data_IF_890549984765
#
_entry.id   IF_890549984765
#
_cell.length_a   1.000
_cell.length_b   1.000
_cell.length_c   1.000
_cell.angle_alpha   90.00
_cell.angle_beta   90.00
_cell.angle_gamma   90.00
#
_symmetry.space_group_name_H-M   'P 1'
#
loop_
_entity.id
_entity.type
_entity.pdbx_description
1 polymer ?
#
# COMPACT_ATOMS: atom_id res chain seq x y z
N UNK A 1 -6.13 -15.06 -5.35
CA UNK A 1 -6.79 -14.45 -6.23
C UNK A 1 -5.60 -13.54 -7.07
N UNK A 2 -5.13 -13.63 -8.28
CA UNK A 2 -4.56 -13.17 -8.65
C UNK A 2 -4.48 -11.38 -8.34
N UNK A 3 -3.51 -10.28 -8.79
CA UNK A 3 -3.22 -9.33 -7.78
C UNK A 3 -3.94 -8.37 -8.90
N UNK A 4 -3.88 -8.65 -10.47
CA UNK A 4 -4.31 -7.86 -11.15
C UNK A 4 -5.96 -7.94 -11.28
N UNK A 5 -6.34 -8.88 -10.80
CA UNK A 5 -7.94 -8.97 -10.16
C UNK A 5 -8.55 -8.73 -9.35
N UNK A 6 -7.99 -8.53 -8.16
CA UNK A 6 -8.09 -7.86 -7.41
C UNK A 6 -7.97 -6.32 -7.10
N UNK A 7 -7.20 -5.88 -8.28
CA UNK A 7 -6.71 -4.13 -8.45
C UNK A 7 -8.14 -3.91 -9.71
N UNK A 8 -8.67 -4.74 -9.93
CA UNK A 8 -9.88 -4.66 -11.11
C UNK A 8 -11.12 -4.42 -9.93
N UNK A 9 -11.04 -5.22 -9.13
CA UNK A 9 -12.56 -5.47 -8.49
C UNK A 9 -12.16 -3.74 -7.61
N UNK A 10 -11.25 -3.78 -7.17
CA UNK A 10 -11.29 -2.03 -5.86
C UNK A 10 -11.56 -0.91 -6.83
N UNK A 11 -10.66 -1.24 -7.99
CA UNK A 11 -11.24 0.05 -9.29
C UNK A 11 -12.93 0.05 -9.53
N UNK A 12 -13.23 -1.44 -10.02
CA UNK A 12 -14.46 -0.65 -10.32
C UNK A 12 -15.85 -0.44 -9.13
N UNK A 13 -15.14 -0.89 -8.01
CA UNK A 13 -16.17 -0.99 -6.35
C UNK A 13 -15.91 0.56 -6.54
N UNK A 14 -14.98 1.56 -6.44
CA UNK A 14 -14.02 2.49 -5.92
C UNK A 14 -14.53 3.84 -7.02
N UNK A 15 -14.34 3.67 -8.45
CA UNK A 15 -14.38 4.34 -9.35
C UNK A 15 -16.23 4.93 -9.87
N UNK A 16 -16.54 5.41 -9.37
CA UNK A 16 -18.06 6.01 -9.61
C UNK A 16 -18.46 6.18 -10.89
N UNK A 17 -17.40 6.73 -11.88
CA UNK A 17 -17.73 6.64 -13.30
C UNK A 17 -16.63 6.47 -14.04
N UNK A 18 -16.60 6.19 -15.19
CA UNK A 18 -15.28 6.29 -16.36
C UNK A 18 -14.81 7.58 -16.74
N UNK A 19 -15.33 8.82 -15.95
CA UNK A 19 -15.08 10.15 -16.23
C UNK A 19 -14.42 10.75 -14.78
N UNK A 20 -14.01 9.79 -13.99
CA UNK A 20 -13.34 10.06 -12.82
C UNK A 20 -12.10 10.59 -13.59
N UNK A 21 -12.01 11.97 -12.39
CA UNK A 21 -10.83 12.77 -12.95
C UNK A 21 -9.45 12.69 -12.22
N UNK A 22 -8.27 12.72 -12.92
CA UNK A 22 -7.02 12.71 -12.45
C UNK A 22 -7.00 12.41 -10.99
N UNK A 23 -7.48 13.75 -10.06
CA UNK A 23 -7.17 13.78 -9.04
C UNK A 23 -7.80 12.72 -8.23
N UNK A 24 -9.10 12.57 -8.03
CA UNK A 24 -10.08 12.00 -7.88
C UNK A 24 -9.84 10.65 -7.92
N UNK A 25 -8.88 10.56 -9.00
CA UNK A 25 -8.48 8.97 -8.97
C UNK A 25 -7.05 8.66 -7.85
N UNK A 26 -6.25 9.81 -7.59
CA UNK A 26 -4.94 9.67 -7.01
C UNK A 26 -5.81 9.61 -5.59
N UNK A 27 -6.78 10.70 -5.33
CA UNK A 27 -7.17 10.44 -3.96
C UNK A 27 -7.83 8.99 -3.29
N UNK A 28 -8.68 8.61 -4.00
CA UNK A 28 -9.51 7.06 -4.13
C UNK A 28 -8.24 6.33 -3.92
N UNK A 29 -6.93 6.36 -4.91
CA UNK A 29 -5.97 5.23 -4.22
C UNK A 29 -5.67 5.38 -3.33
N UNK A 30 -4.79 6.41 -3.02
CA UNK A 30 -4.34 6.55 -1.70
C UNK A 30 -4.84 6.02 -0.55
N UNK A 31 -6.38 6.33 -0.52
CA UNK A 31 -7.36 5.98 0.49
C UNK A 31 -7.53 4.58 0.67
N UNK A 32 -7.56 3.90 -0.88
CA UNK A 32 -7.65 2.09 -0.87
C UNK A 32 -6.72 1.66 -0.29
N UNK A 33 -5.58 2.46 -0.38
CA UNK A 33 -4.01 2.23 0.49
C UNK A 33 -4.44 1.94 2.25
N UNK A 34 -4.73 3.13 2.35
CA UNK A 34 -5.28 3.33 3.74
C UNK A 34 -6.05 2.09 4.05
N UNK A 35 -6.87 1.96 3.61
CA UNK A 35 -8.13 1.13 4.26
C UNK A 35 -7.35 -0.26 4.42
N UNK A 36 -6.65 -0.89 3.22
CA UNK A 36 -5.98 -2.47 2.86
C UNK A 36 -5.22 -2.48 4.19
N UNK A 37 -3.97 -1.38 4.34
CA UNK A 37 -3.25 -1.52 5.31
C UNK A 37 -3.97 -1.42 6.24
N UNK A 38 -4.63 -0.41 7.15
CA UNK A 38 -5.30 -0.62 8.30
C UNK A 38 -6.12 -2.07 8.66
N UNK A 39 -6.33 -2.39 7.62
CA UNK A 39 -7.41 -3.77 7.37
C UNK A 39 -6.02 -4.93 7.80
N UNK A 40 -5.32 -5.07 7.32
CA UNK A 40 -4.22 -5.73 7.50
C UNK A 40 -3.37 -5.90 8.88
N UNK A 41 -3.03 -4.43 9.34
CA UNK A 41 -2.51 -4.06 10.84
C UNK A 41 -3.56 -4.65 11.82
N UNK A 42 -4.51 -4.47 11.84
CA UNK A 42 -5.55 -5.44 12.67
C UNK A 42 -5.46 -6.50 12.40
N UNK A 43 -5.39 -7.61 11.26
CA UNK A 43 -5.05 -8.89 11.90
C UNK A 43 -3.80 -9.47 11.71
N UNK A 44 -2.91 -8.15 11.91
CA UNK A 44 -1.38 -8.73 12.50
C UNK A 44 -1.70 -8.65 13.61
N UNK A 45 -2.38 -7.59 14.33
CA UNK A 45 -2.17 -7.40 16.10
C UNK A 45 -3.29 -8.96 16.64
N UNK A 46 -4.01 -9.02 15.86
CA UNK A 46 -5.28 -10.39 16.16
C UNK A 46 -4.51 -11.48 16.10
N UNK A 47 -3.89 -11.78 15.29
CA UNK A 47 -2.65 -12.65 15.07
C UNK A 47 -1.63 -13.07 15.91
N UNK A 48 -1.09 -11.61 16.35
CA UNK A 48 0.11 -11.58 18.05
C UNK A 48 -0.46 -12.45 18.90
N UNK A 49 -1.87 -11.47 19.03
CA UNK A 49 -2.22 -11.89 20.91
C UNK A 49 -2.69 -13.38 20.93
N UNK A 50 -2.59 -13.97 19.67
CA UNK A 50 -2.81 -15.48 20.00
C UNK A 50 -1.16 -16.87 19.43
N UNK A 51 -0.19 -15.69 19.13
CA UNK A 51 1.24 -16.54 18.35
C UNK A 51 1.87 -16.94 19.55
N UNK A 52 2.66 -17.90 19.27
CA UNK A 52 3.87 -17.93 20.20
C UNK A 52 4.82 -17.05 20.17
N UNK A 53 5.48 -16.72 21.45
CA UNK A 53 6.37 -15.49 21.43
C UNK A 53 7.67 -15.36 20.21
N UNK A 54 8.48 -16.09 19.58
CA UNK A 54 8.57 -16.17 18.61
C UNK A 54 8.14 -15.81 17.16
N UNK A 55 6.48 -16.19 17.18
CA UNK A 55 5.87 -15.70 16.16
C UNK A 55 5.30 -14.35 16.38
N UNK A 56 5.30 -14.31 17.67
CA UNK A 56 4.74 -12.29 17.98
C UNK A 56 5.86 -11.68 18.08
N UNK A 57 6.95 -11.84 17.99
CA UNK A 57 8.39 -10.94 17.99
C UNK A 57 8.51 -10.39 16.10
N UNK A 58 8.17 -11.72 15.47
CA UNK A 58 7.87 -11.36 14.06
C UNK A 58 6.48 -10.74 13.57
N UNK A 59 5.55 -10.82 14.09
CA UNK A 59 4.42 -9.97 14.32
C UNK A 59 4.61 -8.61 14.47
N UNK A 60 5.43 -8.25 15.37
CA UNK A 60 6.15 -6.54 15.81
C UNK A 60 6.42 -6.01 14.57
N UNK A 61 7.31 -6.54 13.74
CA UNK A 61 8.12 -5.65 12.91
C UNK A 61 7.15 -5.82 11.89
N UNK A 62 6.33 -6.32 11.32
CA UNK A 62 5.20 -5.98 10.58
C UNK A 62 4.10 -5.50 11.13
N UNK A 63 3.63 -5.19 12.11
CA UNK A 63 2.82 -4.35 13.13
C UNK A 63 3.47 -2.79 13.16
N UNK A 64 4.70 -2.58 13.28
CA UNK A 64 5.57 -1.19 13.14
C UNK A 64 5.64 -1.19 11.73
N UNK A 65 5.69 -2.00 10.61
CA UNK A 65 6.05 -1.89 9.66
C UNK A 65 4.19 -1.11 9.03
N UNK A 66 3.52 -1.64 9.05
CA UNK A 66 2.20 -1.27 8.67
C UNK A 66 1.72 -0.04 9.25
N UNK A 67 2.46 0.23 10.53
CA UNK A 67 2.01 1.54 10.85
C UNK A 67 2.64 2.93 10.44
N UNK A 68 3.91 2.58 10.20
CA UNK A 68 4.73 3.14 9.15
C UNK A 68 4.31 3.24 7.85
N UNK A 69 3.49 2.48 6.82
CA UNK A 69 2.96 2.53 5.61
C UNK A 69 1.55 3.72 6.29
N UNK A 70 1.40 3.03 6.68
CA UNK A 70 -0.35 3.74 7.35
C UNK A 70 0.19 5.69 7.67
N UNK A 71 1.25 5.43 8.09
CA UNK A 71 1.53 7.29 8.25
C UNK A 71 2.15 7.93 7.20
N UNK A 72 2.72 7.45 6.39
CA UNK A 72 3.62 7.64 5.02
C UNK A 72 2.24 7.79 4.14
N UNK A 73 1.19 7.21 4.20
CA UNK A 73 0.19 7.55 3.13
C UNK A 73 -0.79 8.49 3.80
N UNK A 74 -1.11 8.53 5.16
CA UNK A 74 -1.59 9.83 5.59
C UNK A 74 -0.66 11.19 5.19
N UNK A 75 0.60 11.36 5.28
CA UNK A 75 1.36 12.33 5.07
C UNK A 75 1.29 12.72 3.24
N UNK A 76 1.36 11.26 2.30
CA UNK A 76 0.95 11.71 1.30
C UNK A 76 -0.38 12.26 0.60
N UNK A 77 -1.35 11.64 1.27
CA UNK A 77 -2.68 12.81 1.26
C UNK A 77 -2.56 13.74 1.46
N UNK A 78 -1.90 14.71 2.79
CA UNK A 78 -1.86 15.62 3.35
C UNK A 78 -1.38 16.70 2.54
N UNK A 79 0.10 16.08 1.53
CA UNK A 79 1.10 16.41 0.49
C UNK A 79 0.26 16.81 -0.78
N UNK A 80 -0.94 15.70 -1.63
CA UNK A 80 -1.73 15.99 -2.44
C UNK A 80 -2.52 17.15 -2.47
N UNK A 81 -3.28 16.77 -0.90
CA UNK A 81 -4.04 18.10 -0.64
C UNK A 81 -3.93 19.66 -0.78
N UNK A 82 -2.15 20.33 -0.77
CA UNK A 82 -1.96 20.99 -1.24
C UNK A 82 -1.04 21.04 -2.50
N UNK A 83 -0.59 19.95 -3.48
CA UNK A 83 -0.30 19.40 -4.68
C UNK A 83 1.61 19.75 -4.63
N UNK A 84 1.70 19.01 -3.48
CA UNK A 84 2.92 18.82 -3.41
C UNK A 84 3.53 17.01 -3.93
N UNK A 85 3.76 17.24 -5.06
CA UNK A 85 4.08 16.11 -5.77
C UNK A 85 5.41 15.45 -5.15
N UNK A 86 6.08 16.10 -4.69
CA UNK A 86 7.65 15.81 -4.33
C UNK A 86 7.42 14.82 -3.20
N UNK A 87 6.60 15.60 -1.57
CA UNK A 87 6.45 14.97 -1.18
C UNK A 87 5.64 13.68 -0.87
N UNK A 88 4.27 13.66 -1.76
CA UNK A 88 3.83 12.67 -2.30
C UNK A 88 4.41 11.43 -2.74
N UNK A 89 5.04 11.39 -3.71
CA UNK A 89 6.51 10.40 -4.34
C UNK A 89 6.96 9.82 -3.48
N UNK A 90 7.66 10.76 -2.59
CA UNK A 90 8.64 10.55 -1.36
C UNK A 90 7.87 9.16 -0.35
N UNK A 91 6.51 9.60 -0.18
CA UNK A 91 5.70 9.38 1.45
C UNK A 91 5.50 7.95 0.51
N UNK A 92 5.03 7.56 -0.68
CA UNK A 92 4.49 6.87 -1.22
C UNK A 92 6.08 5.53 -1.88
N UNK A 93 7.12 6.20 -1.82
CA UNK A 93 8.27 5.59 -1.92
C UNK A 93 8.97 4.68 -0.74
N UNK A 94 8.76 5.43 0.43
CA UNK A 94 9.15 5.16 2.23
C UNK A 94 8.35 3.93 2.25
N UNK A 95 6.93 3.94 1.63
CA UNK A 95 6.08 3.18 2.17
C UNK A 95 5.91 1.52 1.49
N UNK A 96 6.92 1.51 1.05
CA UNK A 96 7.31 0.31 -0.14
C UNK A 96 8.51 -0.94 0.44
N UNK A 97 8.79 -0.36 1.23
CA UNK A 97 9.97 -1.44 1.78
C UNK A 97 9.44 -1.96 3.27
N UNK A 98 8.48 -0.86 4.13
CA UNK A 98 8.30 -2.12 5.28
C UNK A 98 6.98 -3.30 4.96
N UNK A 99 6.67 -3.00 4.06
CA UNK A 99 5.83 -4.52 3.44
C UNK A 99 6.63 -5.57 2.51
N UNK A 100 7.06 -5.03 1.87
CA UNK A 100 8.56 -6.15 1.63
C UNK A 100 9.34 -6.57 2.68
N UNK A 101 9.72 -6.05 3.86
CA UNK A 101 10.10 -6.66 5.13
C UNK A 101 8.86 -7.60 5.69
N UNK A 102 7.78 -7.11 5.92
CA UNK A 102 7.21 -7.93 6.72
C UNK A 102 6.65 -9.15 5.77
N UNK A 103 6.86 -9.35 4.44
CA UNK A 103 6.53 -10.30 3.37
C UNK A 103 7.35 -11.07 3.35
N UNK A 104 8.63 -11.13 3.30
CA UNK A 104 9.59 -11.84 3.50
C UNK A 104 9.92 -12.75 4.89
N UNK A 105 9.57 -11.52 6.12
CA UNK A 105 9.39 -12.29 7.63
C UNK A 105 8.55 -13.34 7.84
N UNK A 106 7.40 -13.16 7.75
CA UNK A 106 5.65 -13.44 7.93
C UNK A 106 5.13 -14.99 6.86
N UNK A 107 5.23 -14.42 5.79
CA UNK A 107 4.63 -15.47 4.68
C UNK A 107 5.50 -16.70 4.82
N UNK A 108 6.66 -17.15 5.09
CA UNK A 108 7.18 -18.62 5.43
C UNK A 108 6.45 -18.93 6.92
N UNK A 109 6.08 -18.32 7.36
CA UNK A 109 5.30 -18.60 8.71
C UNK A 109 3.84 -18.72 9.04
N UNK A 110 3.45 -17.86 8.28
CA UNK A 110 2.04 -17.54 8.68
C UNK A 110 1.63 -17.39 6.96
N UNK A 111 1.47 -18.68 5.94
CA UNK A 111 1.20 -18.54 4.74
C UNK A 111 0.07 -17.51 4.36
N UNK A 112 -0.94 -17.39 5.21
CA UNK A 112 -2.21 -16.49 5.08
C UNK A 112 -1.79 -15.31 4.78
N UNK A 113 -0.61 -14.86 5.57
CA UNK A 113 -0.37 -13.27 5.02
C UNK A 113 0.23 -12.97 3.61
N UNK A 114 0.46 -13.85 2.94
CA UNK A 114 0.52 -14.06 1.85
C UNK A 114 -0.02 -12.86 0.80
N UNK A 115 -1.62 -13.36 0.75
CA UNK A 115 -2.45 -12.50 -0.26
C UNK A 115 -2.52 -11.16 1.03
N UNK A 116 -2.65 -10.67 1.77
CA UNK A 116 -2.64 -9.25 2.82
C UNK A 116 -1.56 -8.66 2.08
N UNK A 117 -0.49 -9.13 2.13
CA UNK A 117 1.13 -8.28 1.40
C UNK A 117 0.71 -7.83 0.22
N UNK A 118 0.81 -9.18 -0.84
CA UNK A 118 0.48 -8.63 -1.82
C UNK A 118 -0.89 -8.16 -2.48
N UNK A 119 -1.75 -7.67 -1.58
CA UNK A 119 -3.34 -7.08 -2.18
C UNK A 119 -2.10 -5.50 -1.90
N UNK A 120 -1.82 -5.11 -0.63
CA UNK A 120 -0.92 -3.57 -0.18
C UNK A 120 -0.19 -3.21 -1.35
N UNK A 121 0.58 -4.61 -1.46
CA UNK A 121 2.05 -3.91 -3.13
C UNK A 121 1.38 -3.54 -3.92
N UNK A 122 0.00 -4.18 -4.63
CA UNK A 122 -1.00 -4.05 -5.68
C UNK A 122 -1.30 -2.52 -5.12
N UNK A 123 -2.20 -2.59 -3.97
CA UNK A 123 -2.89 -1.39 -4.25
C UNK A 123 -1.49 0.29 -4.31
N UNK A 124 -0.28 0.06 -3.45
CA UNK A 124 0.77 1.02 -3.58
C UNK A 124 1.17 1.20 -5.00
N UNK A 125 1.09 -0.37 -6.04
CA UNK A 125 1.66 0.42 -7.01
C UNK A 125 0.29 1.19 -7.90
N UNK A 126 -0.56 0.82 -7.88
CA UNK A 126 -2.15 2.43 -8.23
C UNK A 126 -2.01 3.30 -7.66
N UNK A 127 -2.08 3.42 -7.00
CA UNK A 127 -1.35 4.89 -5.93
C UNK A 127 -0.49 5.61 -6.46
N UNK A 128 1.17 4.93 -6.95
CA UNK A 128 2.15 5.33 -7.68
C UNK A 128 1.56 5.95 -8.87
N UNK A 129 1.16 5.04 -9.83
CA UNK A 129 0.85 5.11 -11.22
C UNK A 129 -0.54 6.24 -11.03
N UNK A 130 -1.28 6.43 -10.07
CA UNK A 130 -2.61 7.31 -10.05
C UNK A 130 -1.65 8.79 -10.15
N UNK A 131 -0.89 8.98 -9.14
CA UNK A 131 -0.29 9.74 -8.59
C UNK A 131 0.34 10.21 -9.99
N UNK A 132 1.25 9.32 -10.81
CA UNK A 132 1.85 9.56 -11.97
C UNK A 132 1.61 10.48 -12.63
N UNK A 133 0.41 9.97 -12.86
CA UNK A 133 -0.79 10.37 -14.15
C UNK A 133 -1.66 11.53 -13.74
N UNK A 134 -1.95 12.15 -12.33
CA UNK A 134 -2.27 13.52 -11.91
C UNK A 134 -1.21 14.25 -12.31
N UNK A 135 -0.26 14.25 -11.73
CA UNK A 135 0.98 15.07 -11.57
C UNK A 135 2.27 15.09 -12.90
N UNK A 136 1.48 14.93 -14.26
CA UNK A 136 1.69 14.26 -15.16
C UNK A 136 3.71 13.83 -15.38
N UNK A 137 4.14 13.43 -14.42
CA UNK A 137 5.30 12.62 -14.10
C UNK A 137 5.82 11.55 -15.44
N UNK A 138 6.76 11.80 -15.91
CA UNK A 138 6.97 10.41 -16.54
C UNK A 138 7.03 9.74 -15.60
N UNK A 139 6.83 8.21 -15.92
CA UNK A 139 7.42 7.14 -15.95
C UNK A 139 8.69 7.06 -14.96
N UNK A 140 9.69 7.11 -13.79
CA UNK A 140 11.09 7.47 -13.87
C UNK A 140 11.71 5.61 -14.21
N UNK A 141 12.50 6.39 -15.52
CA UNK A 141 13.50 5.38 -16.46
C UNK A 141 14.71 4.75 -15.56
N UNK A 142 14.18 4.23 -14.19
CA UNK A 142 15.03 3.33 -13.14
C UNK A 142 14.64 2.22 -13.15
N UNK A 143 13.54 1.38 -13.98
CA UNK A 143 12.98 0.10 -13.80
C UNK A 143 13.63 -1.01 -14.90
N UNK A 144 14.43 -0.46 -15.80
CA UNK A 144 15.52 -1.43 -16.68
C UNK A 144 16.91 -1.09 -16.83
N UNK A 145 17.51 -1.06 -15.84
CA UNK A 145 18.65 -1.42 -15.90
C UNK A 145 19.37 -2.65 -15.62
N UNK A 146 19.50 -3.37 -16.72
CA UNK A 146 19.71 -4.86 -16.33
C UNK A 146 21.31 -5.06 -15.37
#
# INVERSE_FOLDING_TARGET
MPETLFCIDVLKQNLSSPSTDARTFVEISINQVLTNVTNTLSVVKEAKSHASKEVADLLTICEEGYTEVSSSYNDAFRALAINDSSSVFLDEEQSERPINDCTNIINPVLPQFEKYNAQNIALQRISVAAAAIYFQRPPSLGACKS
#
